data_IF_445239166664
#
_entry.id   IF_445239166664
#
_cell.length_a   1.000
_cell.length_b   1.000
_cell.length_c   1.000
_cell.angle_alpha   90.00
_cell.angle_beta   90.00
_cell.angle_gamma   90.00
#
_symmetry.space_group_name_H-M   'P 1'
#
loop_
_entity.id
_entity.type
_entity.pdbx_description
1 polymer ?
#
# COMPACT_ATOMS: atom_id res chain seq x y z
N UNK A 1 -30.45 61.12 41.70
CA UNK A 1 -29.62 60.33 40.40
C UNK A 1 -29.76 59.04 41.07
N UNK A 2 -30.12 58.39 39.50
CA UNK A 2 -31.30 57.49 39.13
C UNK A 2 -30.34 55.87 39.30
N UNK A 3 -31.23 55.28 40.38
CA UNK A 3 -31.49 53.61 39.70
C UNK A 3 -32.47 53.62 38.97
N UNK A 4 -33.28 52.23 38.73
CA UNK A 4 -32.93 50.92 38.46
C UNK A 4 -32.89 50.03 37.49
N UNK A 5 -31.97 48.73 36.75
CA UNK A 5 -32.46 47.60 36.98
C UNK A 5 -33.40 47.22 35.61
N UNK A 6 -33.33 45.67 35.41
CA UNK A 6 -34.27 44.54 34.62
C UNK A 6 -34.17 43.95 33.31
N UNK A 7 -34.15 43.35 33.07
CA UNK A 7 -34.17 41.88 31.82
C UNK A 7 -35.87 42.06 32.30
N UNK A 8 -36.64 41.28 30.97
CA UNK A 8 -36.71 40.74 29.38
C UNK A 8 -38.06 40.78 28.87
N UNK A 9 -37.87 40.75 27.08
CA UNK A 9 -38.85 40.13 26.78
C UNK A 9 -39.27 40.29 25.31
N UNK A 10 -39.99 39.37 24.57
CA UNK A 10 -40.12 38.55 23.75
C UNK A 10 -41.44 39.15 22.96
N UNK A 11 -41.43 39.32 21.89
CA UNK A 11 -43.01 39.11 20.84
C UNK A 11 -43.01 39.53 19.58
N UNK A 12 -43.60 39.10 18.62
CA UNK A 12 -44.13 38.53 17.45
C UNK A 12 -44.24 39.71 16.59
N UNK A 13 -43.83 39.59 15.17
CA UNK A 13 -44.48 39.73 13.52
C UNK A 13 -45.83 40.40 13.14
N UNK A 14 -45.80 41.29 12.54
CA UNK A 14 -46.15 40.50 11.04
C UNK A 14 -46.13 41.22 9.94
N UNK A 15 -45.99 40.24 8.48
CA UNK A 15 -46.19 40.86 7.12
C UNK A 15 -44.89 40.66 6.02
N UNK A 16 -45.21 40.02 5.47
CA UNK A 16 -44.97 39.28 3.95
C UNK A 16 -45.24 40.88 2.81
N UNK A 17 -45.53 40.65 1.81
CA UNK A 17 -44.43 39.71 0.72
C UNK A 17 -43.88 40.03 -0.82
N UNK A 18 -43.38 39.65 -1.22
CA UNK A 18 -42.41 40.00 -2.06
C UNK A 18 -41.39 38.77 -3.32
N UNK A 19 -41.59 38.31 -3.83
CA UNK A 19 -41.02 37.43 -4.78
C UNK A 19 -40.04 38.04 -5.80
N UNK A 20 -39.63 37.53 -7.13
CA UNK A 20 -38.66 36.92 -6.84
C UNK A 20 -37.15 37.67 -8.23
N UNK A 21 -35.91 37.49 -8.03
CA UNK A 21 -35.23 37.03 -9.45
C UNK A 21 -33.97 36.81 -9.18
N UNK A 22 -33.16 36.14 -9.89
CA UNK A 22 -31.74 36.38 -10.25
C UNK A 22 -30.46 36.74 -9.51
N UNK A 23 -29.03 36.53 -10.22
CA UNK A 23 -28.55 35.70 -10.61
C UNK A 23 -26.55 35.98 -10.71
N UNK A 24 -26.10 35.27 -10.96
CA UNK A 24 -24.57 34.72 -10.90
C UNK A 24 -23.73 33.90 -10.55
N UNK A 25 -23.77 32.86 -11.18
CA UNK A 25 -23.68 32.28 -12.08
C UNK A 25 -21.84 32.72 -12.48
N UNK A 26 -21.18 31.50 -11.68
CA UNK A 26 -19.77 31.50 -12.59
C UNK A 26 -19.73 29.28 -12.97
N UNK A 27 -19.15 29.61 -14.02
CA UNK A 27 -19.26 28.09 -15.33
C UNK A 27 -18.18 27.37 -15.04
N UNK A 28 -18.52 25.96 -14.89
CA UNK A 28 -17.95 25.12 -15.35
C UNK A 28 -18.46 24.34 -16.58
N UNK A 29 -17.39 23.08 -17.23
CA UNK A 29 -17.29 22.76 -18.76
C UNK A 29 -18.75 22.01 -18.67
N UNK A 30 -20.00 21.93 -19.56
CA UNK A 30 -20.61 21.00 -19.67
C UNK A 30 -20.46 20.42 -21.36
N UNK A 31 -20.31 19.01 -21.14
CA UNK A 31 -20.50 18.18 -22.74
C UNK A 31 -19.30 17.45 -22.06
N UNK A 32 -20.62 15.77 -22.05
CA UNK A 32 -21.36 15.02 -23.18
C UNK A 32 -21.88 14.23 -22.44
N UNK A 33 -23.03 14.05 -23.17
CA UNK A 33 -24.06 13.60 -22.83
C UNK A 33 -23.91 12.20 -22.05
N UNK A 34 -24.16 12.37 -20.98
CA UNK A 34 -25.33 10.73 -20.08
C UNK A 34 -26.24 10.53 -20.85
N UNK A 35 -26.03 9.45 -21.90
CA UNK A 35 -27.24 8.70 -22.84
C UNK A 35 -27.59 7.72 -21.37
N UNK A 36 -28.82 8.02 -21.09
CA UNK A 36 -29.32 7.79 -19.95
C UNK A 36 -30.45 6.19 -20.80
N UNK A 37 -29.65 5.06 -20.77
CA UNK A 37 -29.37 4.07 -21.66
C UNK A 37 -30.46 3.47 -20.52
N UNK A 38 -31.83 3.25 -20.65
CA UNK A 38 -32.94 2.62 -20.06
C UNK A 38 -32.19 1.54 -20.26
N UNK A 39 -31.55 0.54 -19.56
CA UNK A 39 -31.30 -0.85 -19.73
C UNK A 39 -32.85 -1.53 -19.96
N UNK A 40 -32.98 -2.06 -21.00
CA UNK A 40 -34.20 -2.49 -21.01
C UNK A 40 -34.24 -3.84 -19.90
N UNK A 41 -34.34 -3.90 -18.84
CA UNK A 41 -34.18 -5.33 -17.86
C UNK A 41 -34.90 -6.44 -18.13
N UNK A 42 -35.51 -6.30 -19.52
CA UNK A 42 -36.52 -7.30 -19.66
C UNK A 42 -35.75 -8.71 -20.62
N UNK A 43 -34.56 -9.41 -20.03
CA UNK A 43 -34.14 -10.51 -20.52
C UNK A 43 -33.18 -11.33 -19.03
N UNK A 44 -33.57 -11.52 -18.16
CA UNK A 44 -33.46 -12.76 -17.71
C UNK A 44 -34.56 -13.03 -16.60
N UNK A 45 -35.02 -13.86 -17.55
CA UNK A 45 -36.21 -14.84 -16.57
C UNK A 45 -35.83 -15.09 -15.27
N UNK A 46 -36.20 -15.13 -14.46
CA UNK A 46 -36.28 -15.68 -13.32
C UNK A 46 -36.82 -15.15 -11.63
N UNK A 47 -37.74 -16.27 -10.86
CA UNK A 47 -38.95 -15.60 -10.59
C UNK A 47 -38.42 -15.56 -8.60
N UNK A 48 -36.98 -15.58 -8.88
CA UNK A 48 -36.70 -15.36 -7.93
C UNK A 48 -35.71 -14.22 -7.32
N UNK A 49 -35.45 -13.27 -8.05
CA UNK A 49 -34.51 -12.36 -8.12
C UNK A 49 -33.15 -12.01 -7.73
N UNK A 50 -32.80 -13.46 -8.25
CA UNK A 50 -31.08 -13.67 -8.24
C UNK A 50 -30.36 -13.36 -9.39
N UNK A 51 -28.86 -12.77 -9.57
CA UNK A 51 -28.50 -12.80 -10.92
C UNK A 51 -26.96 -13.38 -11.01
N UNK A 52 -26.81 -13.24 -11.78
CA UNK A 52 -25.11 -14.22 -11.86
C UNK A 52 -24.25 -12.89 -12.20
N UNK A 53 -22.82 -12.88 -11.23
CA UNK A 53 -21.93 -11.91 -11.57
C UNK A 53 -20.69 -12.23 -11.22
N UNK A 54 -19.52 -11.58 -11.72
CA UNK A 54 -18.26 -11.51 -11.23
C UNK A 54 -18.01 -11.42 -9.71
N UNK A 55 -17.69 -12.54 -9.50
CA UNK A 55 -17.08 -12.44 -8.04
C UNK A 55 -15.73 -12.10 -8.02
N UNK A 56 -14.79 -12.38 -8.71
CA UNK A 56 -13.48 -12.53 -8.48
C UNK A 56 -12.93 -12.07 -9.84
N UNK A 57 -11.51 -11.62 -10.25
CA UNK A 57 -10.74 -12.11 -11.47
C UNK A 57 -9.16 -12.23 -10.88
N UNK A 58 -8.73 -13.65 -11.22
CA UNK A 58 -7.34 -13.47 -11.07
C UNK A 58 -6.59 -13.64 -12.55
N UNK A 59 -5.02 -12.63 -12.43
CA UNK A 59 -4.64 -12.84 -13.62
C UNK A 59 -3.56 -13.66 -13.31
N UNK A 60 -3.34 -15.01 -14.13
CA UNK A 60 -1.84 -15.51 -13.86
C UNK A 60 -0.09 -15.19 -14.49
N UNK A 61 -0.52 -13.87 -15.38
CA UNK A 61 0.17 -13.58 -16.48
C UNK A 61 0.42 -12.35 -16.33
N UNK A 62 0.87 -11.65 -17.49
CA UNK A 62 0.98 -10.30 -17.72
C UNK A 62 -0.31 -9.25 -17.86
N UNK A 63 -1.20 -10.20 -17.73
CA UNK A 63 -2.69 -9.26 -17.82
C UNK A 63 -2.69 -8.02 -16.44
N UNK A 64 -3.84 -7.29 -16.75
CA UNK A 64 -4.83 -6.69 -15.43
C UNK A 64 -5.47 -7.38 -15.29
N UNK A 65 -6.28 -7.49 -13.82
CA UNK A 65 -7.26 -7.83 -13.62
C UNK A 65 -8.27 -7.11 -15.02
N UNK A 66 -8.78 -6.03 -15.16
CA UNK A 66 -9.53 -5.12 -15.70
C UNK A 66 -9.28 -5.55 -17.55
N UNK A 67 -8.06 -5.80 -17.92
CA UNK A 67 -8.07 -7.00 -19.43
C UNK A 67 -8.11 -7.48 -19.48
N UNK A 68 -7.78 -8.61 -18.85
CA UNK A 68 -8.54 -9.95 -18.20
C UNK A 68 -9.85 -10.32 -18.29
N UNK A 69 -10.66 -9.27 -17.38
CA UNK A 69 -11.92 -9.42 -17.77
C UNK A 69 -12.60 -8.81 -19.12
N UNK A 70 -12.26 -7.93 -19.59
CA UNK A 70 -12.19 -7.40 -21.10
C UNK A 70 -11.85 -8.68 -21.93
N UNK A 71 -10.86 -9.05 -22.28
CA UNK A 71 -10.73 -10.55 -22.65
C UNK A 71 -12.19 -10.99 -22.59
N UNK A 72 -12.61 -11.57 -21.46
CA UNK A 72 -13.75 -12.56 -20.90
C UNK A 72 -14.66 -12.13 -21.72
N UNK A 73 -14.82 -10.78 -22.09
CA UNK A 73 -15.92 -9.80 -22.45
C UNK A 73 -16.26 -10.22 -23.61
N UNK A 74 -15.00 -10.43 -24.48
CA UNK A 74 -15.42 -10.42 -25.76
C UNK A 74 -16.19 -11.77 -26.62
N UNK A 75 -17.38 -10.82 -26.85
CA UNK A 75 -18.66 -11.68 -27.23
C UNK A 75 -19.46 -11.38 -28.20
N UNK A 76 -20.14 -11.99 -28.72
CA UNK A 76 -21.58 -11.55 -30.37
C UNK A 76 -21.73 -10.49 -29.77
N UNK A 77 -21.98 -9.40 -30.84
CA UNK A 77 -23.27 -8.30 -29.86
C UNK A 77 -24.53 -9.57 -30.09
N UNK A 78 -25.39 -8.86 -28.63
CA UNK A 78 -26.88 -9.51 -28.96
C UNK A 78 -26.35 -10.56 -28.34
N UNK A 79 -25.61 -11.25 -27.50
CA UNK A 79 -25.50 -12.68 -26.90
C UNK A 79 -26.23 -12.66 -25.75
N UNK A 80 -27.59 -13.64 -25.67
CA UNK A 80 -28.58 -13.79 -24.84
C UNK A 80 -27.73 -14.86 -23.26
N UNK A 81 -26.26 -14.96 -23.36
CA UNK A 81 -25.54 -15.71 -22.35
C UNK A 81 -25.38 -14.80 -21.04
N UNK A 82 -26.41 -15.52 -20.29
CA UNK A 82 -26.17 -14.68 -18.62
C UNK A 82 -24.92 -14.39 -18.09
N UNK A 83 -23.95 -15.10 -18.73
CA UNK A 83 -22.45 -15.25 -18.39
C UNK A 83 -21.81 -13.97 -19.06
N UNK A 84 -22.24 -14.32 -20.45
CA UNK A 84 -21.79 -12.73 -21.23
C UNK A 84 -22.01 -11.96 -20.60
N UNK A 85 -23.47 -11.67 -20.28
CA UNK A 85 -24.51 -10.51 -19.89
C UNK A 85 -23.23 -9.99 -18.54
N UNK A 86 -23.19 -10.89 -17.35
CA UNK A 86 -22.64 -10.31 -16.58
C UNK A 86 -20.75 -10.08 -16.13
N UNK A 87 -20.33 -10.55 -17.77
CA UNK A 87 -19.09 -9.91 -18.16
C UNK A 87 -18.87 -8.63 -18.18
N UNK A 88 -20.19 -8.16 -19.05
CA UNK A 88 -19.80 -7.35 -20.17
C UNK A 88 -20.91 -5.94 -19.09
N UNK A 89 -21.73 -6.20 -17.90
CA UNK A 89 -22.05 -5.54 -16.96
C UNK A 89 -20.87 -5.13 -16.12
N UNK A 90 -20.14 -6.22 -15.82
CA UNK A 90 -19.17 -6.19 -14.91
C UNK A 90 -17.78 -5.33 -15.40
N UNK A 91 -17.42 -5.38 -16.74
CA UNK A 91 -16.67 -4.86 -17.45
C UNK A 91 -16.74 -3.55 -17.09
N UNK A 92 -17.91 -2.91 -17.95
CA UNK A 92 -18.96 -1.21 -17.52
C UNK A 92 -18.40 -0.83 -16.78
N UNK A 93 -18.77 -1.76 -15.21
CA UNK A 93 -19.18 -0.96 -13.93
C UNK A 93 -17.72 -0.58 -13.05
N UNK A 94 -16.49 -2.02 -13.29
CA UNK A 94 -15.61 -1.68 -13.04
C UNK A 94 -14.63 -0.98 -13.80
N UNK A 95 -14.26 -0.78 -14.78
CA UNK A 95 -13.42 -0.45 -16.08
C UNK A 95 -14.27 0.68 -17.18
N UNK A 96 -14.94 1.43 -16.55
CA UNK A 96 -15.91 2.52 -17.80
C UNK A 96 -14.71 3.47 -18.75
N UNK A 97 -13.58 2.87 -18.31
CA UNK A 97 -12.21 3.66 -19.37
C UNK A 97 -12.14 2.63 -20.63
N UNK A 98 -12.56 1.36 -20.50
CA UNK A 98 -11.95 0.54 -21.35
C UNK A 98 -13.16 0.02 -22.26
N UNK A 99 -13.18 -0.08 -23.39
CA UNK A 99 -14.27 -0.15 -24.42
C UNK A 99 -14.49 -1.78 -24.71
N UNK A 100 -16.13 -2.11 -24.37
CA UNK A 100 -16.19 -3.53 -24.72
C UNK A 100 -16.05 -3.74 -25.92
N UNK A 101 -14.77 -4.87 -26.37
CA UNK A 101 -14.52 -5.09 -27.90
C UNK A 101 -15.71 -6.39 -28.06
N UNK A 102 -16.38 -6.37 -29.47
CA UNK A 102 -17.09 -7.31 -30.12
C UNK A 102 -17.02 -8.18 -30.81
N UNK A 103 -16.95 -9.46 -30.76
CA UNK A 103 -16.58 -10.34 -31.56
C UNK A 103 -17.51 -9.80 -33.12
N UNK A 104 -16.60 -10.28 -34.56
CA UNK A 104 -17.56 -9.93 -35.42
C UNK A 104 -17.89 -10.95 -35.75
N UNK A 105 -18.96 -11.17 -36.41
CA UNK A 105 -20.13 -12.36 -37.12
C UNK A 105 -19.27 -13.39 -37.61
N UNK A 106 -19.77 -14.60 -37.65
CA UNK A 106 -18.67 -15.84 -37.71
C UNK A 106 -17.55 -15.91 -36.86
N UNK A 107 -17.14 -15.39 -36.23
CA UNK A 107 -15.55 -15.25 -35.36
C UNK A 107 -15.74 -15.70 -33.85
N UNK A 108 -16.82 -16.42 -33.02
CA UNK A 108 -17.24 -16.88 -32.37
C UNK A 108 -17.87 -18.18 -32.54
N UNK A 109 -17.12 -19.43 -31.88
CA UNK A 109 -16.67 -20.83 -32.03
C UNK A 109 -17.73 -20.88 -30.22
N UNK A 110 -19.19 -21.49 -30.36
CA UNK A 110 -19.55 -21.68 -28.55
C UNK A 110 -19.14 -23.02 -27.87
N UNK A 111 -18.57 -23.17 -27.11
CA UNK A 111 -18.98 -24.26 -26.32
C UNK A 111 -19.98 -25.36 -26.72
N UNK A 112 -19.38 -26.54 -26.78
CA UNK A 112 -20.33 -28.20 -26.83
C UNK A 112 -19.80 -28.73 -25.81
N UNK A 113 -20.56 -29.84 -25.33
CA UNK A 113 -20.17 -30.55 -24.92
C UNK A 113 -18.82 -31.63 -24.77
N UNK A 114 -18.31 -32.07 -26.04
CA UNK A 114 -17.41 -32.31 -25.82
C UNK A 114 -16.25 -31.45 -25.98
N UNK A 115 -15.86 -30.02 -26.05
CA UNK A 115 -15.45 -28.99 -26.19
C UNK A 115 -16.10 -27.86 -24.91
N UNK A 116 -15.44 -28.43 -24.05
CA UNK A 116 -16.39 -26.93 -22.62
C UNK A 116 -15.44 -26.08 -23.12
N UNK A 117 -14.97 -25.43 -23.96
CA UNK A 117 -14.59 -24.18 -23.67
C UNK A 117 -15.18 -23.41 -25.40
N UNK A 118 -15.44 -22.31 -25.61
CA UNK A 118 -15.63 -21.10 -26.67
C UNK A 118 -14.12 -21.02 -27.11
N UNK A 119 -14.16 -20.27 -28.02
CA UNK A 119 -13.04 -19.69 -28.90
C UNK A 119 -13.96 -18.51 -29.54
N UNK A 120 -13.18 -17.28 -29.18
CA UNK A 120 -13.62 -16.24 -29.83
C UNK A 120 -12.26 -15.13 -30.64
N UNK A 121 -12.27 -14.99 -31.96
CA UNK A 121 -11.18 -14.16 -32.30
C UNK A 121 -11.73 -12.45 -32.37
N UNK A 122 -10.44 -11.91 -31.58
CA UNK A 122 -10.79 -10.50 -30.95
C UNK A 122 -9.88 -9.69 -32.56
N UNK A 123 -10.20 -8.54 -33.06
CA UNK A 123 -9.45 -7.77 -33.36
C UNK A 123 -8.99 -6.85 -32.90
N UNK A 124 -7.31 -6.48 -32.45
CA UNK A 124 -7.20 -4.97 -32.33
C UNK A 124 -6.82 -5.30 -30.80
N UNK A 125 -6.43 -6.68 -29.80
CA UNK A 125 -6.84 -6.73 -28.54
C UNK A 125 -5.30 -5.94 -28.30
N UNK A 126 -5.18 -4.83 -27.10
CA UNK A 126 -3.62 -4.78 -26.68
C UNK A 126 -3.25 -5.41 -25.66
N UNK A 127 -2.37 -6.10 -25.73
CA UNK A 127 -1.87 -7.29 -24.56
C UNK A 127 -1.26 -6.45 -23.43
N UNK A 128 -0.20 -5.45 -23.81
CA UNK A 128 0.79 -4.78 -23.05
C UNK A 128 -0.20 -3.26 -23.19
N UNK A 129 0.75 -2.99 -21.86
CA UNK A 129 0.76 -0.84 -21.65
C UNK A 129 2.07 -0.75 -22.61
N UNK A 130 3.20 -1.39 -23.36
CA UNK A 130 4.50 -1.39 -23.52
C UNK A 130 4.47 -0.37 -25.12
N UNK A 131 3.43 -0.51 -26.13
CA UNK A 131 3.02 0.39 -27.27
C UNK A 131 3.32 -0.40 -27.97
N UNK A 132 3.39 -1.70 -27.85
CA UNK A 132 3.10 -2.27 -28.96
C UNK A 132 1.72 -2.45 -29.82
N UNK A 133 1.82 -2.64 -31.41
CA UNK A 133 0.15 -2.35 -31.98
C UNK A 133 -0.82 -3.40 -31.62
N UNK A 134 -2.11 -3.01 -31.41
CA UNK A 134 -2.95 -4.30 -30.90
C UNK A 134 -2.70 -5.06 -32.10
N UNK A 135 -3.00 -6.46 -31.60
CA UNK A 135 -2.55 -7.75 -32.26
C UNK A 135 -3.85 -8.43 -32.22
N UNK A 136 -4.52 -9.26 -33.25
CA UNK A 136 -5.78 -9.78 -33.25
C UNK A 136 -5.02 -11.10 -32.31
N UNK A 137 -6.02 -11.36 -31.74
CA UNK A 137 -6.06 -12.69 -30.30
C UNK A 137 -6.92 -13.48 -30.59
N UNK A 138 -6.72 -14.92 -30.61
CA UNK A 138 -7.62 -15.92 -30.39
C UNK A 138 -8.08 -16.08 -28.60
N UNK A 139 -8.89 -15.50 -28.54
CA UNK A 139 -9.50 -16.29 -27.20
C UNK A 139 -10.28 -17.13 -26.78
N UNK A 140 -9.61 -18.29 -25.68
CA UNK A 140 -10.79 -19.69 -25.47
C UNK A 140 -10.72 -18.87 -23.99
N UNK A 141 -11.96 -19.26 -23.49
CA UNK A 141 -12.65 -19.14 -22.62
C UNK A 141 -13.86 -20.70 -22.35
N UNK A 142 -13.28 -20.62 -21.04
CA UNK A 142 -14.25 -22.28 -20.73
C UNK A 142 -14.25 -22.94 -19.27
N UNK A 143 -14.30 -24.09 -19.18
CA UNK A 143 -13.81 -24.84 -18.01
C UNK A 143 -12.69 -25.25 -17.57
N UNK A 144 -12.02 -24.98 -15.99
CA UNK A 144 -11.03 -25.08 -15.79
C UNK A 144 -9.94 -25.97 -16.42
N UNK A 145 -10.54 -27.32 -16.11
CA UNK A 145 -10.02 -27.80 -16.68
C UNK A 145 -9.83 -28.56 -18.26
N UNK A 146 -10.62 -27.52 -19.00
CA UNK A 146 -11.09 -27.93 -20.49
C UNK A 146 -10.00 -26.81 -21.12
N UNK A 147 -9.55 -26.01 -20.50
CA UNK A 147 -9.14 -24.79 -20.95
C UNK A 147 -7.39 -25.20 -20.10
N UNK A 148 -6.87 -25.60 -19.25
CA UNK A 148 -5.49 -26.06 -18.97
C UNK A 148 -5.00 -27.57 -19.85
N UNK A 149 -5.80 -28.32 -20.41
CA UNK A 149 -5.71 -29.32 -21.23
C UNK A 149 -5.15 -28.80 -22.69
N UNK A 150 -5.74 -27.66 -22.96
CA UNK A 150 -5.66 -26.77 -24.73
C UNK A 150 -4.80 -25.62 -24.32
N UNK A 151 -4.59 -25.36 -23.32
CA UNK A 151 -3.47 -24.22 -23.16
C UNK A 151 -2.24 -24.36 -22.01
N UNK A 152 -1.30 -23.57 -22.54
CA UNK A 152 0.11 -23.87 -21.59
C UNK A 152 -0.28 -23.08 -20.55
N UNK A 153 0.73 -22.98 -19.26
CA UNK A 153 0.87 -22.97 -18.34
C UNK A 153 2.23 -23.27 -17.48
N UNK A 154 2.85 -21.96 -17.15
CA UNK A 154 4.53 -22.42 -16.40
C UNK A 154 4.20 -23.40 -15.38
N UNK A 155 4.91 -24.11 -15.14
CA UNK A 155 4.92 -25.67 -13.55
C UNK A 155 4.98 -23.65 -12.34
N UNK A 156 5.46 -23.11 -12.58
CA UNK A 156 5.99 -21.67 -11.57
C UNK A 156 4.59 -21.39 -11.62
N UNK A 157 3.43 -20.92 -12.36
CA UNK A 157 1.96 -20.53 -12.15
C UNK A 157 1.14 -21.19 -11.91
N UNK A 158 1.18 -22.48 -12.42
CA UNK A 158 0.34 -23.61 -12.69
C UNK A 158 -0.23 -23.88 -10.76
N UNK A 159 0.39 -23.89 -9.93
CA UNK A 159 0.35 -24.54 -8.53
C UNK A 159 -0.50 -23.23 -7.77
N UNK A 160 0.06 -22.00 -7.80
CA UNK A 160 -0.73 -20.79 -7.35
C UNK A 160 -2.46 -20.39 -8.27
N UNK A 161 -2.05 -20.99 -9.44
CA UNK A 161 -3.27 -21.04 -10.42
C UNK A 161 -4.57 -21.45 -9.33
N UNK A 162 -4.17 -22.97 -9.67
CA UNK A 162 -5.14 -24.06 -8.81
C UNK A 162 -5.33 -23.71 -7.44
N UNK A 163 -4.03 -23.51 -6.48
CA UNK A 163 -5.28 -22.80 -5.24
C UNK A 163 -6.13 -21.94 -5.07
N UNK A 164 -6.12 -21.11 -5.78
CA UNK A 164 -6.80 -19.80 -6.35
C UNK A 164 -8.43 -20.26 -6.57
N UNK A 165 -8.06 -20.88 -7.92
CA UNK A 165 -9.21 -22.18 -8.14
C UNK A 165 -9.89 -22.55 -7.23
N UNK A 166 -9.19 -23.46 -6.35
CA UNK A 166 -9.73 -24.57 -5.14
C UNK A 166 -10.59 -23.93 -4.56
N UNK A 167 -10.06 -22.63 -3.76
CA UNK A 167 -10.35 -21.50 -2.50
C UNK A 167 -11.49 -21.03 -3.12
N UNK A 168 -11.72 -20.51 -4.77
CA UNK A 168 -12.87 -19.92 -4.87
C UNK A 168 -14.08 -20.79 -5.37
N UNK A 169 -13.62 -22.12 -6.00
CA UNK A 169 -15.04 -23.13 -5.78
C UNK A 169 -15.25 -23.68 -4.42
N UNK A 170 -14.34 -23.71 -3.30
CA UNK A 170 -14.67 -23.97 -1.92
C UNK A 170 -15.90 -22.57 -1.52
N UNK A 171 -15.95 -21.15 -2.15
CA UNK A 171 -16.45 -20.51 -1.61
C UNK A 171 -18.14 -20.71 -2.51
N UNK A 172 -18.28 -21.40 -3.05
CA UNK A 172 -19.23 -21.90 -4.02
C UNK A 172 -19.55 -20.99 -5.26
N UNK A 173 -18.06 -20.37 -5.70
CA UNK A 173 -17.77 -19.64 -7.11
C UNK A 173 -17.66 -20.31 -7.89
N UNK A 174 -18.31 -20.52 -9.16
CA UNK A 174 -17.38 -20.99 -10.64
C UNK A 174 -16.72 -19.95 -11.74
N UNK A 175 -15.71 -21.10 -11.66
CA UNK A 175 -14.36 -19.99 -12.16
C UNK A 175 -14.49 -20.75 -13.93
N UNK A 176 -14.16 -19.28 -14.73
CA UNK A 176 -14.26 -19.76 -15.98
C UNK A 176 -12.59 -18.84 -16.24
N UNK A 177 -11.67 -20.79 -16.64
CA UNK A 177 -10.35 -20.21 -17.35
C UNK A 177 -10.50 -19.29 -18.52
N UNK A 178 -9.49 -18.58 -18.76
CA UNK A 178 -9.51 -17.48 -20.08
C UNK A 178 -7.91 -17.88 -20.49
N UNK A 179 -7.74 -17.90 -21.79
CA UNK A 179 -6.41 -18.24 -22.57
C UNK A 179 -5.99 -17.73 -23.96
N UNK A 180 -5.26 -17.21 -24.32
CA UNK A 180 -5.01 -16.64 -25.45
C UNK A 180 -4.51 -16.96 -26.48
N UNK A 181 -3.94 -17.19 -27.36
CA UNK A 181 -3.18 -17.20 -28.61
C UNK A 181 -2.85 -16.25 -29.42
N UNK A 182 -1.94 -15.30 -29.65
CA UNK A 182 -1.84 -14.67 -31.13
C UNK A 182 -1.97 -14.74 -32.14
N UNK A 183 -2.43 -14.23 -33.04
CA UNK A 183 -3.07 -14.62 -34.51
C UNK A 183 -1.70 -13.83 -35.50
N UNK A 184 -1.25 -14.63 -36.56
CA UNK A 184 -0.02 -14.30 -37.26
C UNK A 184 -0.97 -13.37 -38.30
N UNK A 185 -0.21 -12.64 -39.02
CA UNK A 185 -0.39 -12.24 -40.26
C UNK A 185 -1.09 -13.12 -41.43
N UNK A 186 -0.56 -14.08 -41.69
CA UNK A 186 -1.44 -15.36 -42.34
C UNK A 186 -2.61 -15.79 -41.95
N UNK A 187 -3.47 -15.66 -40.70
CA UNK A 187 -4.30 -15.96 -40.12
C UNK A 187 -4.50 -17.54 -39.09
N UNK A 188 -2.96 -17.99 -39.13
CA UNK A 188 -2.56 -19.09 -37.99
C UNK A 188 -2.95 -18.60 -36.72
N UNK A 189 -2.83 -19.43 -35.93
CA UNK A 189 -3.18 -19.22 -34.12
C UNK A 189 -1.90 -20.12 -33.61
N UNK A 190 -1.28 -19.20 -33.01
CA UNK A 190 -0.20 -19.86 -32.12
C UNK A 190 -0.52 -20.26 -31.10
N UNK A 191 0.14 -20.77 -30.11
CA UNK A 191 0.71 -21.50 -29.05
C UNK A 191 -0.81 -21.05 -27.77
N UNK A 192 -1.62 -21.47 -27.50
CA UNK A 192 -2.61 -20.89 -26.40
C UNK A 192 -1.35 -20.54 -24.97
N UNK A 193 -2.39 -19.28 -24.33
CA UNK A 193 -1.30 -19.46 -23.05
C UNK A 193 -2.24 -19.27 -21.92
N UNK A 194 -2.42 -19.56 -20.81
CA UNK A 194 -3.73 -19.56 -19.77
C UNK A 194 -3.27 -18.46 -19.46
N UNK A 195 -4.00 -16.99 -19.55
CA UNK A 195 -4.00 -15.84 -18.75
C UNK A 195 -5.03 -15.35 -17.09
N UNK A 196 -5.34 -16.48 -17.12
CA UNK A 196 -6.08 -16.30 -15.74
C UNK A 196 -7.65 -16.66 -15.74
N UNK A 197 -8.38 -16.92 -14.60
CA UNK A 197 -9.96 -17.07 -14.58
C UNK A 197 -10.74 -16.11 -13.94
N UNK A 198 -11.87 -15.84 -14.29
CA UNK A 198 -12.93 -15.40 -13.79
C UNK A 198 -14.12 -16.27 -12.68
N UNK A 199 -14.07 -15.96 -11.82
CA UNK A 199 -14.83 -16.42 -10.65
C UNK A 199 -16.35 -15.83 -10.63
N UNK A 200 -17.52 -16.94 -10.90
CA UNK A 200 -18.71 -16.11 -10.74
C UNK A 200 -19.55 -16.90 -9.57
N UNK A 201 -19.87 -15.58 -8.98
CA UNK A 201 -20.99 -16.25 -8.05
C UNK A 201 -22.43 -16.26 -8.56
N UNK A 202 -23.78 -16.42 -7.67
CA UNK A 202 -24.86 -16.33 -7.35
C UNK A 202 -25.59 -15.80 -6.37
N UNK A 203 -26.10 -13.93 -6.92
CA UNK A 203 -26.36 -12.92 -5.85
C UNK A 203 -27.67 -12.65 -5.72
N UNK A 204 -28.86 -11.75 -4.67
CA UNK A 204 -29.79 -11.23 -4.62
C UNK A 204 -29.41 -9.94 -5.70
N UNK A 205 -30.25 -9.38 -6.57
CA UNK A 205 -30.03 -8.27 -7.29
C UNK A 205 -29.79 -7.10 -6.76
N UNK A 206 -30.03 -6.81 -5.02
CA UNK A 206 -30.47 -5.78 -4.00
C UNK A 206 -28.76 -6.04 -3.64
N UNK A 207 -27.94 -6.99 -3.29
CA UNK A 207 -26.34 -7.21 -2.91
C UNK A 207 -25.74 -6.60 -4.03
N UNK A 208 -26.04 -7.09 -5.26
CA UNK A 208 -25.89 -6.86 -6.33
C UNK A 208 -25.02 -5.17 -6.81
N UNK A 209 -26.51 -4.95 -6.79
CA UNK A 209 -26.53 -3.31 -7.00
C UNK A 209 -25.77 -2.79 -5.87
N UNK A 210 -25.62 -3.29 -4.38
CA UNK A 210 -24.62 -2.62 -3.35
C UNK A 210 -23.07 -3.12 -4.01
N UNK A 211 -22.72 -3.97 -4.04
CA UNK A 211 -21.38 -4.47 -4.57
C UNK A 211 -20.97 -4.01 -5.94
N UNK A 212 -22.07 -3.47 -6.90
CA UNK A 212 -21.77 -2.86 -7.82
C UNK A 212 -21.08 -1.38 -7.84
N UNK A 213 -21.96 -1.30 -7.13
CA UNK A 213 -21.62 0.60 -6.34
C UNK A 213 -20.27 0.73 -5.63
N UNK A 214 -19.88 -0.66 -4.93
CA UNK A 214 -18.68 -0.24 -4.22
C UNK A 214 -17.84 -0.69 -5.34
N UNK A 215 -17.98 -0.50 -6.38
CA UNK A 215 -16.63 -0.99 -7.25
C UNK A 215 -14.95 -1.17 -6.71
N UNK A 216 -14.67 -2.80 -6.82
CA UNK A 216 -13.36 -3.01 -6.56
C UNK A 216 -12.22 -2.15 -7.09
N UNK A 217 -12.23 -1.86 -8.23
CA UNK A 217 -11.18 -1.09 -9.37
C UNK A 217 -10.97 0.31 -8.17
N UNK A 218 -12.32 0.98 -7.63
CA UNK A 218 -11.86 2.54 -7.14
C UNK A 218 -10.79 2.40 -5.88
N UNK A 219 -10.07 3.48 -6.37
CA UNK A 219 -8.57 4.13 -5.42
C UNK A 219 -9.02 4.20 -4.15
N UNK A 220 -9.09 3.49 -2.72
CA UNK A 220 -9.12 4.17 -1.84
C UNK A 220 -7.87 4.67 -0.88
N UNK A 221 -7.71 5.77 -0.40
CA UNK A 221 -6.89 6.26 0.00
C UNK A 221 -7.01 5.53 1.42
N UNK A 222 -5.83 4.60 2.17
CA UNK A 222 -5.99 4.43 4.01
C UNK A 222 -4.89 5.36 4.19
N UNK A 223 -5.25 5.67 5.13
CA UNK A 223 -4.06 6.44 6.11
C UNK A 223 -3.38 5.05 6.83
N UNK A 224 -1.90 5.10 6.91
CA UNK A 224 -1.44 4.43 7.40
C UNK A 224 -0.33 5.05 8.32
N UNK A 225 -0.42 6.41 8.19
CA UNK A 225 0.30 6.87 9.02
C UNK A 225 0.02 8.19 9.59
N UNK A 226 -0.18 8.11 10.95
CA UNK A 226 -0.71 9.28 12.07
C UNK A 226 0.51 10.50 11.53
N UNK A 227 -0.03 11.99 11.81
CA UNK A 227 0.71 12.80 11.66
C UNK A 227 1.46 13.15 12.79
N UNK A 228 1.11 12.23 14.10
CA UNK A 228 2.34 12.02 15.01
C UNK A 228 3.37 11.14 14.86
N UNK A 229 3.04 10.57 13.92
CA UNK A 229 4.46 9.43 13.85
C UNK A 229 5.03 9.73 12.75
N UNK A 230 4.65 10.28 11.56
CA UNK A 230 5.56 11.29 10.71
C UNK A 230 6.61 11.93 11.29
N UNK A 231 5.28 13.15 12.31
CA UNK A 231 6.49 14.07 12.76
C UNK A 231 7.88 13.63 13.65
N UNK A 232 7.02 12.84 14.63
CA UNK A 232 8.02 11.54 15.49
C UNK A 232 9.54 11.48 14.38
N UNK A 233 9.18 10.65 13.48
CA UNK A 233 10.12 10.05 12.43
C UNK A 233 11.20 11.18 11.84
N UNK A 234 10.60 12.17 11.16
CA UNK A 234 11.11 13.52 10.79
C UNK A 234 12.21 14.10 11.70
N UNK A 235 11.37 14.60 13.00
CA UNK A 235 12.26 15.00 13.81
C UNK A 235 13.37 13.88 14.07
N UNK A 236 13.26 12.63 14.80
CA UNK A 236 14.64 11.37 14.74
C UNK A 236 15.35 12.16 13.47
N UNK A 237 14.85 11.55 12.45
CA UNK A 237 16.00 12.02 11.43
C UNK A 237 17.14 13.41 11.88
N UNK A 238 16.47 14.46 11.73
CA UNK A 238 17.04 15.84 11.78
C UNK A 238 17.96 15.94 12.99
N UNK A 239 17.26 15.15 14.08
CA UNK A 239 18.31 15.18 15.35
C UNK A 239 19.36 13.92 15.08
N UNK A 240 18.88 13.24 14.83
CA UNK A 240 20.40 11.95 14.39
C UNK A 240 20.92 12.72 13.44
N UNK A 241 21.23 13.13 12.21
CA UNK A 241 21.89 13.91 11.56
C UNK A 241 22.54 15.22 11.81
N UNK A 242 21.95 16.05 12.49
CA UNK A 242 22.61 17.19 13.71
C UNK A 242 23.82 16.80 14.58
N UNK A 243 23.28 15.51 15.66
CA UNK A 243 24.09 14.68 16.59
C UNK A 243 25.25 13.64 15.57
N UNK A 244 25.31 13.19 14.82
CA UNK A 244 26.11 12.49 13.65
C UNK A 244 26.98 13.31 13.40
N UNK A 245 26.71 14.49 12.56
CA UNK A 245 28.02 15.24 12.32
C UNK A 245 28.55 16.37 13.24
N UNK A 246 27.68 16.71 14.23
CA UNK A 246 29.09 17.46 15.22
C UNK A 246 29.51 16.13 16.02
N UNK A 247 29.15 15.17 16.78
CA UNK A 247 29.76 13.52 17.14
C UNK A 247 30.69 13.62 16.45
N UNK A 248 30.70 13.45 15.59
CA UNK A 248 32.21 13.19 13.88
C UNK A 248 33.31 14.15 14.42
N UNK A 249 33.14 15.09 14.29
CA UNK A 249 33.89 16.55 15.02
C UNK A 249 34.27 16.42 16.40
N UNK A 250 33.85 15.71 17.04
CA UNK A 250 34.02 15.62 18.31
C UNK A 250 34.90 14.29 18.87
N UNK A 251 34.86 13.61 17.77
CA UNK A 251 35.43 12.46 18.00
C UNK A 251 37.04 12.37 17.37
N UNK A 252 37.11 13.72 15.87
CA UNK A 252 38.15 13.41 15.16
C UNK A 252 37.87 15.10 14.90
N UNK A 253 38.60 15.85 15.28
CA UNK A 253 38.93 17.42 15.26
C UNK A 253 39.44 18.08 14.04
N UNK A 254 40.35 16.57 13.31
CA UNK A 254 41.30 17.34 12.44
C UNK A 254 40.26 17.50 10.80
N UNK A 255 39.45 17.81 10.88
CA UNK A 255 38.67 18.71 9.83
C UNK A 255 38.03 19.63 10.12
N UNK A 256 38.36 20.29 10.71
CA UNK A 256 38.37 21.64 11.84
C UNK A 256 38.52 22.59 11.24
N UNK A 257 39.13 23.83 10.78
CA UNK A 257 39.74 24.45 10.71
C UNK A 257 40.70 24.59 12.19
N UNK A 258 42.20 25.03 11.93
CA UNK A 258 43.23 24.81 12.94
C UNK A 258 43.17 26.26 13.10
N UNK A 259 43.54 26.77 14.54
CA UNK A 259 43.19 27.89 15.11
C UNK A 259 44.90 28.33 14.60
N UNK A 260 44.95 29.88 13.64
CA UNK A 260 46.17 30.30 12.74
C UNK A 260 47.29 30.98 13.14
N UNK A 261 46.58 31.29 14.93
CA UNK A 261 47.67 31.83 15.49
C UNK A 261 47.20 31.41 17.05
N UNK A 262 48.50 31.77 17.80
CA UNK A 262 48.34 31.32 19.76
C UNK A 262 47.56 32.00 20.47
N UNK A 263 47.19 33.58 19.52
CA UNK A 263 46.13 34.56 20.61
C UNK A 263 44.75 34.50 20.06
N UNK A 264 44.39 33.79 18.84
CA UNK A 264 42.78 33.43 18.81
C UNK A 264 42.64 31.83 18.60
N UNK A 265 42.42 31.42 19.50
CA UNK A 265 42.32 29.70 19.51
C UNK A 265 40.51 29.46 18.99
N UNK A 266 39.86 30.44 19.08
CA UNK A 266 38.34 30.23 18.52
C UNK A 266 37.58 29.50 19.65
N UNK A 267 36.44 29.74 19.34
CA UNK A 267 34.77 28.65 20.31
C UNK A 267 34.20 27.65 19.36
N UNK A 268 34.55 27.38 18.08
CA UNK A 268 34.31 26.66 17.27
C UNK A 268 33.77 25.20 17.51
N UNK A 269 35.04 24.26 18.49
CA UNK A 269 34.74 23.38 19.36
C UNK A 269 33.71 23.29 20.46
N UNK A 270 33.49 24.41 20.90
CA UNK A 270 32.43 25.00 21.78
C UNK A 270 31.29 24.73 21.56
N UNK A 271 30.85 25.96 20.20
CA UNK A 271 29.12 25.71 19.69
C UNK A 271 28.95 24.22 19.11
N UNK A 272 30.04 23.64 18.48
CA UNK A 272 30.07 22.33 18.22
C UNK A 272 29.39 20.74 19.11
N UNK A 273 30.00 21.02 20.18
CA UNK A 273 29.53 20.32 21.42
C UNK A 273 28.11 21.06 21.92
N UNK A 274 27.96 22.13 22.10
CA UNK A 274 26.90 23.15 22.37
C UNK A 274 25.77 22.38 21.45
N UNK A 275 25.65 22.25 20.25
CA UNK A 275 24.63 21.72 19.63
C UNK A 275 24.80 20.86 19.70
N UNK A 276 25.67 19.79 19.60
CA UNK A 276 25.64 18.16 19.85
C UNK A 276 24.64 17.95 21.51
N UNK A 277 24.85 18.64 22.15
CA UNK A 277 24.20 18.91 23.83
C UNK A 277 23.23 19.11 23.70
N UNK A 278 22.49 20.05 22.81
CA UNK A 278 21.36 20.33 22.40
C UNK A 278 20.51 19.77 21.78
N UNK A 279 20.77 19.04 20.71
CA UNK A 279 20.73 17.70 19.78
C UNK A 279 19.97 16.54 20.48
N UNK A 280 21.23 16.20 21.48
CA UNK A 280 20.71 15.01 22.62
C UNK A 280 19.91 14.86 23.47
N UNK A 281 19.81 16.37 24.19
CA UNK A 281 18.56 16.62 25.23
C UNK A 281 17.31 16.79 23.86
N UNK A 282 17.00 17.30 23.12
CA UNK A 282 16.12 17.36 22.31
C UNK A 282 15.65 16.15 21.81
N UNK A 283 16.50 15.10 21.67
CA UNK A 283 16.76 13.16 21.06
C UNK A 283 15.49 12.72 22.07
N UNK A 284 16.50 13.00 23.67
CA UNK A 284 16.14 12.37 24.66
C UNK A 284 14.15 12.57 24.87
N UNK A 285 13.62 13.74 25.04
CA UNK A 285 12.85 14.25 25.30
C UNK A 285 11.57 13.74 23.90
N UNK A 286 12.40 13.50 22.71
CA UNK A 286 12.10 12.73 21.85
C UNK A 286 11.20 11.50 22.20
N UNK A 287 12.54 11.09 22.25
CA UNK A 287 12.15 9.28 23.18
C UNK A 287 11.34 8.97 24.20
N UNK A 288 11.45 9.88 24.98
CA UNK A 288 10.01 10.05 26.22
C UNK A 288 9.05 10.36 25.55
N UNK A 289 9.08 11.23 24.41
CA UNK A 289 7.13 11.37 24.20
C UNK A 289 6.82 10.14 23.40
N UNK A 290 7.82 9.72 22.83
CA UNK A 290 7.72 8.15 22.18
C UNK A 290 7.11 7.05 23.20
N UNK A 291 8.09 7.13 24.15
CA UNK A 291 7.82 5.78 25.23
C UNK A 291 6.00 6.14 25.62
N UNK A 292 6.20 7.76 26.30
CA UNK A 292 4.55 8.13 26.50
C UNK A 292 3.73 7.49 25.69
N UNK A 293 3.82 7.75 24.62
CA UNK A 293 2.64 7.74 23.35
C UNK A 293 2.84 6.01 23.01
N UNK A 294 3.95 5.03 23.55
CA UNK A 294 3.84 3.47 23.76
C UNK A 294 2.59 2.77 24.33
N UNK A 295 1.98 4.03 25.44
CA UNK A 295 1.05 3.37 26.48
C UNK A 295 -0.12 4.17 26.35
N UNK A 296 -0.29 5.51 25.79
CA UNK A 296 -1.36 5.72 25.27
C UNK A 296 -2.06 6.22 24.56
N UNK A 297 -1.56 6.18 23.11
CA UNK A 297 -1.97 6.13 21.77
C UNK A 297 -2.85 5.44 21.42
N UNK A 298 -4.10 5.81 20.67
CA UNK A 298 -4.93 4.99 20.24
C UNK A 298 -4.98 3.96 19.21
N UNK A 299 -3.93 4.67 18.38
CA UNK A 299 -2.89 3.98 16.58
C UNK A 299 -2.91 2.71 17.04
N UNK A 300 -2.65 1.82 16.70
CA UNK A 300 -1.93 0.18 16.50
C UNK A 300 -0.61 0.38 16.74
N UNK A 301 -0.41 1.28 15.27
CA UNK A 301 1.45 1.51 15.31
C UNK A 301 2.06 2.16 16.15
N UNK A 302 1.43 2.98 17.07
CA UNK A 302 2.15 3.68 18.17
C UNK A 302 1.87 2.52 19.52
N UNK A 303 1.26 1.80 19.26
CA UNK A 303 1.46 0.75 20.83
C UNK A 303 2.63 0.15 21.05
N UNK A 304 3.31 -0.27 21.97
CA UNK A 304 3.84 -1.46 22.71
C UNK A 304 4.09 -2.82 21.92
N UNK A 305 2.35 -2.62 21.44
CA UNK A 305 2.22 -4.52 20.87
C UNK A 305 2.85 -4.33 19.97
N UNK A 306 3.68 -2.46 19.00
CA UNK A 306 4.08 -2.99 17.21
C UNK A 306 5.84 -3.06 18.02
N UNK A 307 5.88 -3.32 18.90
CA UNK A 307 7.65 -3.26 19.40
C UNK A 307 8.12 -4.48 19.40
N UNK A 308 7.02 -5.54 19.45
CA UNK A 308 7.50 -6.87 19.46
C UNK A 308 6.89 -7.73 18.76
N UNK A 309 7.58 -8.29 16.90
CA UNK A 309 6.80 -8.92 16.25
C UNK A 309 6.38 -10.09 16.17
N UNK A 310 7.08 -11.09 17.60
CA UNK A 310 6.75 -12.58 17.58
C UNK A 310 5.71 -13.13 18.29
N UNK A 311 5.19 -12.66 18.54
CA UNK A 311 3.43 -13.36 19.27
C UNK A 311 3.03 -14.50 18.67
N UNK A 312 3.19 -15.00 17.44
CA UNK A 312 2.57 -15.93 16.62
C UNK A 312 3.86 -16.63 15.75
N UNK A 313 3.11 -18.25 15.84
CA UNK A 313 4.04 -18.78 14.78
C UNK A 313 4.32 -19.01 13.44
N UNK A 314 2.74 -17.95 13.10
CA UNK A 314 2.66 -17.19 11.77
C UNK A 314 3.74 -16.06 11.44
N UNK A 315 3.99 -15.59 12.22
CA UNK A 315 5.10 -14.16 12.49
C UNK A 315 6.32 -14.85 12.21
N UNK A 316 6.62 -15.55 12.65
CA UNK A 316 8.04 -16.30 13.01
C UNK A 316 8.55 -17.28 11.52
N UNK A 317 7.16 -17.58 10.66
CA UNK A 317 6.91 -18.48 9.24
C UNK A 317 7.67 -17.52 8.77
N UNK A 318 6.63 -16.24 8.83
CA UNK A 318 6.50 -15.08 7.66
C UNK A 318 8.41 -14.07 7.46
N UNK A 319 9.02 -14.18 9.04
CA UNK A 319 9.94 -13.63 8.96
C UNK A 319 11.06 -14.34 8.05
N UNK A 320 11.17 -15.71 8.39
CA UNK A 320 11.80 -16.85 7.98
C UNK A 320 11.68 -16.63 5.82
N UNK A 321 10.78 -16.64 5.23
CA UNK A 321 10.35 -16.54 4.10
C UNK A 321 10.57 -15.29 3.66
N UNK A 322 10.52 -14.12 4.38
CA UNK A 322 11.12 -12.72 3.99
C UNK A 322 12.65 -13.04 4.00
N UNK A 323 13.41 -13.45 4.93
CA UNK A 323 14.79 -13.49 4.80
C UNK A 323 15.44 -14.26 3.56
N UNK A 324 14.59 -15.36 3.35
CA UNK A 324 14.73 -16.25 2.16
C UNK A 324 14.56 -15.54 1.12
N UNK A 325 13.60 -14.88 0.69
CA UNK A 325 13.44 -13.70 -0.15
C UNK A 325 14.69 -12.65 -0.38
N UNK A 326 14.77 -11.86 0.83
CA UNK A 326 15.91 -11.74 0.59
C UNK A 326 16.81 -11.47 0.15
N UNK A 327 17.59 -13.00 0.49
CA UNK A 327 18.58 -13.82 0.48
C UNK A 327 18.83 -14.33 -0.98
N UNK A 328 17.99 -13.91 -1.94
CA UNK A 328 17.62 -14.30 -3.25
C UNK A 328 17.25 -16.29 -3.16
N UNK A 329 16.93 -16.66 -2.23
CA UNK A 329 16.48 -17.94 -2.19
C UNK A 329 15.31 -18.26 -2.64
N UNK A 330 14.34 -17.63 -2.67
CA UNK A 330 13.01 -17.59 -3.08
C UNK A 330 12.49 -16.49 -4.16
N UNK A 331 11.97 -16.74 -5.57
CA UNK A 331 11.54 -16.24 -6.25
C UNK A 331 10.66 -14.78 -6.01
N UNK A 332 9.40 -14.89 -5.02
CA UNK A 332 8.09 -14.77 -4.75
C UNK A 332 8.45 -14.02 -2.91
N UNK A 333 8.52 -12.62 -2.40
CA UNK A 333 8.13 -12.86 -1.54
C UNK A 333 6.58 -12.18 -0.98
N UNK A 334 6.00 -12.52 0.19
CA UNK A 334 4.68 -12.13 0.80
C UNK A 334 4.78 -10.76 1.29
N UNK A 335 3.37 -10.10 0.59
CA UNK A 335 2.56 -9.00 0.46
C UNK A 335 2.57 -8.48 1.50
N UNK A 336 3.39 -7.18 2.53
CA UNK A 336 2.91 -6.47 4.08
C UNK A 336 2.20 -5.29 3.57
N UNK A 337 1.72 -4.85 4.31
CA UNK A 337 1.15 -3.23 4.41
C UNK A 337 1.70 -2.24 4.92
N UNK A 338 2.15 -3.24 6.39
CA UNK A 338 3.08 -1.93 7.40
C UNK A 338 4.76 -1.77 7.46
N UNK A 339 4.63 -3.31 8.15
CA UNK A 339 5.85 -4.12 8.42
C UNK A 339 6.50 -5.59 8.40
N UNK A 340 7.65 -5.84 7.49
CA UNK A 340 8.17 -6.59 7.36
C UNK A 340 8.07 -7.53 8.71
N UNK A 341 8.51 -8.62 9.51
CA UNK A 341 8.77 -9.21 10.49
C UNK A 341 10.19 -8.67 10.84
N UNK A 342 10.96 -8.92 9.86
CA UNK A 342 12.81 -8.23 9.44
C UNK A 342 12.86 -7.04 9.85
N UNK A 343 11.78 -6.29 9.41
CA UNK A 343 11.84 -4.35 9.45
C UNK A 343 11.37 -4.32 10.87
N UNK A 344 10.74 -4.90 11.74
CA UNK A 344 10.02 -5.21 12.60
C UNK A 344 10.84 -5.69 13.81
N UNK A 345 11.99 -6.40 13.77
CA UNK A 345 12.98 -6.60 14.97
C UNK A 345 14.01 -5.86 14.16
N UNK A 346 14.30 -5.12 13.05
CA UNK A 346 15.31 -4.04 13.14
C UNK A 346 15.18 -3.06 13.70
N UNK A 347 14.11 -2.33 13.77
CA UNK A 347 13.37 -1.20 14.37
C UNK A 347 13.44 -1.61 15.75
N UNK A 348 13.17 -2.68 16.79
CA UNK A 348 13.53 -3.03 18.15
C UNK A 348 15.26 -3.15 18.41
N UNK A 349 15.41 -3.42 17.77
CA UNK A 349 17.38 -3.12 17.69
C UNK A 349 17.76 -1.76 17.64
N UNK A 350 17.42 -1.46 16.64
CA UNK A 350 17.70 0.18 16.66
C UNK A 350 17.17 1.15 17.89
N UNK A 351 15.76 0.48 18.35
CA UNK A 351 15.96 1.51 19.49
C UNK A 351 16.28 1.36 20.85
N UNK A 352 16.77 -0.11 20.97
CA UNK A 352 17.74 -0.41 22.08
C UNK A 352 18.88 -0.11 21.86
N UNK A 353 19.65 0.17 20.58
CA UNK A 353 21.32 0.98 20.08
C UNK A 353 20.56 2.21 20.62
N UNK A 354 19.57 3.28 20.36
CA UNK A 354 19.36 4.35 20.90
C UNK A 354 19.22 4.36 22.25
N UNK A 355 18.90 3.67 23.11
CA UNK A 355 18.56 4.19 24.34
C UNK A 355 20.36 4.21 25.23
N UNK A 356 21.26 2.50 24.48
CA UNK A 356 22.64 2.54 24.71
C UNK A 356 23.34 3.53 24.46
N UNK A 357 22.94 3.99 23.38
CA UNK A 357 23.71 5.73 22.81
C UNK A 357 22.94 6.88 23.87
N UNK A 358 22.05 6.88 24.10
CA UNK A 358 21.37 7.93 25.29
C UNK A 358 22.05 7.92 26.57
N UNK A 359 22.12 6.88 26.77
CA UNK A 359 22.60 6.86 28.58
C UNK A 359 24.14 6.86 28.19
N UNK A 360 25.14 6.59 26.80
CA UNK A 360 26.45 6.73 26.57
C UNK A 360 26.82 7.83 27.01
N UNK A 361 25.64 8.78 26.62
CA UNK A 361 25.79 10.21 25.83
C UNK A 361 25.95 11.05 27.27
N UNK A 362 24.71 10.74 27.64
CA UNK A 362 24.35 11.14 29.27
C UNK A 362 25.71 11.00 30.51
N UNK A 363 25.62 9.82 30.54
CA UNK A 363 26.89 9.64 31.02
C UNK A 363 28.19 10.48 31.10
N UNK A 364 28.45 11.05 29.59
CA UNK A 364 30.10 11.19 29.80
C UNK A 364 29.91 12.59 29.76
N UNK A 365 28.13 13.30 29.43
CA UNK A 365 27.74 14.24 29.91
C UNK A 365 27.89 14.62 31.35
N UNK A 366 27.06 13.76 32.25
CA UNK A 366 26.86 13.95 33.65
C UNK A 366 28.74 14.12 34.28
N UNK A 367 30.31 13.61 33.81
CA UNK A 367 30.84 13.70 34.72
C UNK A 367 31.35 15.61 34.63
N UNK A 368 30.63 16.15 34.41
CA UNK A 368 30.58 17.83 35.26
C UNK A 368 30.31 17.92 36.14
N UNK A 369 29.38 17.30 36.69
CA UNK A 369 28.61 16.96 38.14
C UNK A 369 28.29 15.75 38.57
N UNK A 370 29.54 14.69 38.74
CA UNK A 370 29.52 13.62 39.03
C UNK A 370 28.88 12.67 40.21
N UNK A 371 29.15 13.96 40.98
CA UNK A 371 28.58 13.60 42.41
C UNK A 371 27.43 13.86 43.07
N UNK A 372 26.38 14.86 42.09
CA UNK A 372 24.67 15.49 41.95
C UNK A 372 24.20 14.62 41.98
N UNK A 373 23.21 14.44 42.79
CA UNK A 373 21.29 13.99 42.50
C UNK A 373 21.60 12.92 41.42
N UNK A 374 20.78 13.15 40.25
CA UNK A 374 20.80 11.65 39.01
C UNK A 374 22.06 12.05 38.43
N UNK A 375 22.91 12.79 38.60
CA UNK A 375 24.03 12.58 37.53
C UNK A 375 25.31 11.66 38.04
N UNK A 376 25.02 11.01 39.46
CA UNK A 376 25.86 10.24 39.86
C UNK A 376 25.58 8.39 39.85
N UNK A 377 24.20 8.88 38.95
CA UNK A 377 23.17 7.51 38.76
C UNK A 377 23.85 7.61 37.40
N UNK A 378 23.78 8.46 36.67
CA UNK A 378 24.43 8.63 35.06
C UNK A 378 25.39 8.07 34.53
N UNK A 379 26.48 8.65 36.10
CA UNK A 379 27.88 8.10 35.30
C UNK A 379 28.26 7.28 35.81
N UNK A 380 27.56 6.06 36.53
CA UNK A 380 27.86 4.24 36.77
C UNK A 380 28.38 3.62 35.92
N UNK A 381 27.63 4.06 34.37
CA UNK A 381 28.48 3.19 33.08
C UNK A 381 29.52 3.80 32.80
N UNK A 382 30.10 4.99 32.68
CA UNK A 382 31.29 5.16 33.00
C UNK A 382 32.19 5.11 34.08
N UNK A 383 32.25 4.96 35.24
CA UNK A 383 32.61 4.47 36.47
C UNK A 383 33.02 3.70 35.84
N UNK A 384 32.65 2.36 35.70
CA UNK A 384 32.37 0.56 35.82
C UNK A 384 33.45 0.73 34.17
N UNK A 385 33.03 1.35 33.22
CA UNK A 385 33.98 0.84 31.88
C UNK A 385 35.12 2.00 31.43
N UNK A 386 34.80 2.88 32.17
CA UNK A 386 36.15 4.22 31.74
C UNK A 386 35.81 4.61 30.47
N UNK A 387 36.51 6.16 31.08
CA UNK A 387 35.85 7.20 30.23
C UNK A 387 36.30 6.36 28.46
N UNK A 388 37.65 6.36 28.36
CA UNK A 388 38.12 5.59 26.80
C UNK A 388 36.83 4.94 26.21
N UNK A 389 36.69 3.93 27.40
CA UNK A 389 35.90 2.61 26.50
C UNK A 389 34.32 3.33 26.38
N UNK A 390 33.54 4.10 27.26
CA UNK A 390 32.13 4.63 26.86
C UNK A 390 32.48 5.61 25.40
N UNK A 391 33.67 6.09 25.79
CA UNK A 391 33.45 7.30 24.33
C UNK A 391 33.96 6.66 22.98
N UNK A 392 34.25 5.01 22.48
CA UNK A 392 34.53 4.35 21.82
C UNK A 392 33.05 3.81 21.64
N UNK A 393 32.11 3.31 22.74
CA UNK A 393 30.97 2.69 22.83
C UNK A 393 30.27 3.69 21.65
N UNK A 394 30.06 4.56 22.14
CA UNK A 394 29.40 5.93 21.53
C UNK A 394 29.72 5.93 20.32
N UNK A 395 30.46 6.41 19.87
CA UNK A 395 31.35 6.23 18.46
C UNK A 395 31.22 5.16 17.69
N UNK A 396 31.07 3.76 18.48
CA UNK A 396 31.40 2.56 17.53
C UNK A 396 29.49 2.84 17.13
N UNK A 397 28.91 2.87 18.05
CA UNK A 397 27.25 2.74 18.03
C UNK A 397 26.72 3.98 16.85
N UNK A 398 27.13 5.36 16.69
CA UNK A 398 27.07 6.18 15.55
C UNK A 398 27.41 5.42 14.68
N UNK A 399 28.35 5.12 14.28
CA UNK A 399 28.64 4.21 12.84
C UNK A 399 27.66 3.21 12.65
N UNK A 400 26.81 2.44 13.37
CA UNK A 400 26.26 0.84 13.54
C UNK A 400 24.90 2.13 13.02
N UNK A 401 24.74 3.22 13.31
CA UNK A 401 23.30 3.83 13.18
C UNK A 401 23.65 4.33 11.87
N UNK A 402 24.83 5.06 11.21
CA UNK A 402 25.33 4.99 9.59
C UNK A 402 24.63 4.35 8.98
N UNK A 403 25.32 2.77 9.25
CA UNK A 403 25.29 1.54 8.36
C UNK A 403 23.55 1.13 8.75
N UNK A 404 22.63 1.59 9.28
CA UNK A 404 21.62 1.46 9.33
C UNK A 404 21.21 1.99 8.66
N UNK A 405 21.41 3.36 9.11
CA UNK A 405 20.45 4.51 7.75
C UNK A 405 20.92 4.32 6.44
N UNK A 406 21.86 3.96 5.98
CA UNK A 406 22.25 3.82 4.54
C UNK A 406 21.41 2.52 3.83
N UNK A 407 20.99 1.17 4.59
CA UNK A 407 20.67 0.20 4.23
C UNK A 407 18.94 0.42 4.20
N UNK A 408 18.33 1.25 5.62
CA UNK A 408 17.21 1.66 5.38
C UNK A 408 16.22 2.29 4.52
N UNK A 409 17.80 3.65 4.24
CA UNK A 409 16.92 4.74 2.39
C UNK A 409 17.01 3.60 1.34
N UNK A 410 18.08 2.53 1.36
CA UNK A 410 18.03 1.86 0.36
C UNK A 410 17.09 0.75 -0.19
N UNK A 411 16.58 -0.14 1.47
CA UNK A 411 15.50 -0.98 1.13
C UNK A 411 14.43 0.18 1.12
N UNK A 412 14.35 1.62 1.61
CA UNK A 412 12.47 2.11 1.26
C UNK A 412 12.94 2.53 0.02
N UNK A 413 13.70 3.22 -0.81
CA UNK A 413 13.84 3.15 -2.29
C UNK A 413 13.52 2.09 -3.04
N UNK A 414 13.85 0.91 -2.77
CA UNK A 414 14.00 0.10 -3.57
C UNK A 414 12.08 -0.53 -3.47
N UNK A 415 11.85 -0.49 -2.54
CA UNK A 415 10.57 -1.27 -2.07
C UNK A 415 9.58 -0.28 -2.86
N UNK A 416 9.55 1.18 -2.97
CA UNK A 416 8.83 2.23 -3.70
C UNK A 416 8.90 1.85 -4.76
N UNK A 417 10.16 1.58 -5.75
CA UNK A 417 10.92 1.84 -6.91
C UNK A 417 9.99 0.15 -7.87
N UNK A 418 10.52 -1.30 -6.87
CA UNK A 418 9.93 -2.37 -7.50
C UNK A 418 9.25 -2.57 -7.29
N UNK A 419 8.47 -2.33 -5.47
CA UNK A 419 7.07 -3.24 -5.13
C UNK A 419 6.15 -2.25 -5.17
N UNK A 420 5.95 -1.16 -5.76
CA UNK A 420 4.88 -0.02 -5.56
C UNK A 420 4.14 0.45 -4.39
N UNK A 421 4.89 0.12 -3.29
CA UNK A 421 4.27 -0.05 -2.40
C UNK A 421 3.86 1.72 -1.72
N UNK A 422 4.04 2.28 -1.99
CA UNK A 422 3.59 4.03 -1.67
C UNK A 422 4.64 4.33 -0.32
N UNK A 423 5.74 3.41 -0.12
CA UNK A 423 6.48 3.92 0.95
C UNK A 423 6.78 5.04 2.17
N UNK A 424 7.39 5.62 0.68
CA UNK A 424 8.62 6.57 0.83
C UNK A 424 7.14 8.14 0.83
N UNK A 425 6.31 7.97 0.18
CA UNK A 425 4.77 8.81 -0.25
C UNK A 425 4.07 9.02 0.84
N UNK A 426 3.85 7.61 1.28
CA UNK A 426 2.97 8.03 3.07
C UNK A 426 3.73 7.74 4.25
N UNK A 427 4.94 8.07 4.24
CA UNK A 427 5.49 8.82 5.51
C UNK A 427 5.74 10.15 5.46
N UNK A 428 5.45 10.94 4.22
CA UNK A 428 4.91 12.43 3.88
C UNK A 428 3.49 12.73 3.82
N UNK A 429 2.85 12.04 3.29
CA UNK A 429 1.74 12.52 2.79
C UNK A 429 0.49 12.12 4.19
N UNK A 430 1.27 10.59 5.06
CA UNK A 430 0.20 9.90 5.81
C UNK A 430 -0.53 8.74 5.17
N UNK A 431 -0.81 8.53 3.88
CA UNK A 431 -1.64 7.56 3.30
C UNK A 431 -1.15 6.95 1.86
N UNK A 432 -1.30 5.63 1.95
CA UNK A 432 -1.06 5.21 0.49
C UNK A 432 -2.50 4.96 -0.09
N UNK A 433 -2.73 5.09 -1.51
CA UNK A 433 -3.36 4.74 -2.40
C UNK A 433 -3.87 3.19 -2.68
N UNK A 434 -4.91 2.45 -2.17
CA UNK A 434 -4.88 1.32 -2.68
C UNK A 434 -6.26 0.92 -3.00
N UNK A 435 -6.03 0.02 -3.92
CA UNK A 435 -7.68 -0.87 -4.52
C UNK A 435 -8.62 -1.20 -3.39
N UNK A 436 -9.61 -0.80 -3.88
CA UNK A 436 -10.28 -1.51 -3.12
C UNK A 436 -10.96 -2.79 -3.13
N UNK A 437 -10.88 -3.66 -2.00
CA UNK A 437 -11.16 -5.24 -2.12
C UNK A 437 -9.85 -5.54 -2.01
N UNK A 438 -8.44 -5.59 -1.99
CA UNK A 438 -7.23 -5.67 -1.73
C UNK A 438 -7.27 -6.09 0.04
N UNK A 439 -6.65 -7.36 -0.24
CA UNK A 439 -6.39 -8.02 1.48
C UNK A 439 -5.09 -8.15 1.79
N UNK A 440 -4.43 -7.26 2.63
CA UNK A 440 -3.32 -7.17 3.30
C UNK A 440 -3.34 -8.34 4.23
N UNK A 441 -1.92 -8.54 4.17
CA UNK A 441 -1.69 -9.91 5.72
C UNK A 441 -1.96 -9.16 6.66
N UNK A 442 -2.07 -7.77 6.97
CA UNK A 442 -1.54 -7.58 8.72
C UNK A 442 -2.92 -6.29 8.85
N UNK A 443 -3.32 -6.29 7.81
CA UNK A 443 -4.77 -5.32 7.46
C UNK A 443 -6.35 -6.14 7.28
N UNK A 444 -7.40 -6.21 7.65
CA UNK A 444 -8.70 -6.06 6.95
C UNK A 444 -8.74 -5.68 5.52
N UNK A 445 -9.65 -6.19 4.45
CA UNK A 445 -9.84 -6.09 3.32
C UNK A 445 -10.51 -4.66 3.53
N UNK A 446 -10.02 -3.87 2.66
CA UNK A 446 -10.15 -2.54 2.30
C UNK A 446 -11.34 -2.18 1.56
N UNK A 447 -11.98 -1.59 2.18
CA UNK A 447 -13.80 -1.28 1.75
C UNK A 447 -14.45 -2.41 2.17
#
# INVERSE_FOLDING_TARGET
MSTPGTQPHNTQEPAAPGGPRHSAARTGPRGRGAVDVRVDHAATGDRDGRAIWVARTYSARKLTSGRLLCMAAVVPEGSQDPIDAALVASLHANRPDIEVLHSAEGQFSPATQARRYSLTRAHGFLMDKSHEPPQDIMIMRGDVEAVLRAATLPAAEKAPFLRHVDLAERMGQRCLAVASAPIDADGHVGEFHVEGFIAFALAPRTQLAKTVAENPNAWVRVNLWSATLRFQHWANMALIVAMTVTGYFIMDPGLLPQPTSADDTGYLMGIIRFIHFVAGFAWIVLGLSRVWLAFVAKDRQLRWRAFWPLNSRKDVRGLIETIKYYAFITPHGPVYLAHNPLQQLSYTGIYVLCLVQMATGLGLYGLYNQYSGLWSLLVVPVAWLGIPTVRLIHALIMFVIWAFVVIHVYLAVRADSVERHGGISSMINGGVWLRRGTTPMDAPKIG
#
